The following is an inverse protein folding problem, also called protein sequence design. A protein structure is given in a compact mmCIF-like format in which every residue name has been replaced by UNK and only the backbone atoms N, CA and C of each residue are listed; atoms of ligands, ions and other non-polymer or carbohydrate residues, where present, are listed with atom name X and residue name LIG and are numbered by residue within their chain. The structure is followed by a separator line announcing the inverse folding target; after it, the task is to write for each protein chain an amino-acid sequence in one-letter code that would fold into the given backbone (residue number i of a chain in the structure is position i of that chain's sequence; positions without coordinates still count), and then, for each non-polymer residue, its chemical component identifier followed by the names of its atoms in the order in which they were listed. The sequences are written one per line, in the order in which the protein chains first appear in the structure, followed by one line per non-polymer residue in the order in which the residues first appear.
data_IF_073342165071
#
_entry.id   IF_073342165071
#
_cell.length_a   1.000
_cell.length_b   1.000
_cell.length_c   1.000
_cell.angle_alpha   90.00
_cell.angle_beta   90.00
_cell.angle_gamma   90.00
#
_symmetry.space_group_name_H-M   'P 1'
#
loop_
_entity.id
_entity.type
_entity.pdbx_description
1 polymer ?
#
# COMPACT_ATOMS: atom_id res chain seq x y z
N UNK A 1 -8.63 -6.78 -29.87
CA UNK A 1 -9.37 -6.67 -28.27
C UNK A 1 -8.54 -7.62 -27.21
N UNK A 2 -7.17 -6.95 -26.53
CA UNK A 2 -6.56 -8.54 -25.14
C UNK A 2 -8.15 -8.86 -24.27
N UNK A 3 -8.26 -10.04 -24.34
CA UNK A 3 -9.08 -10.19 -23.08
C UNK A 3 -9.04 -9.44 -22.20
N UNK A 4 -9.88 -8.40 -21.30
CA UNK A 4 -9.26 -8.44 -20.24
C UNK A 4 -9.45 -9.26 -18.74
N UNK A 5 -8.52 -10.17 -19.02
CA UNK A 5 -8.53 -11.55 -17.72
C UNK A 5 -8.93 -10.72 -16.53
N UNK A 6 -10.19 -11.24 -15.79
CA UNK A 6 -10.49 -10.96 -14.62
C UNK A 6 -9.17 -11.99 -13.74
N UNK A 7 -8.05 -12.66 -14.00
CA UNK A 7 -7.33 -12.87 -13.35
C UNK A 7 -5.74 -13.00 -13.71
N UNK A 8 -5.23 -13.84 -13.02
CA UNK A 8 -3.87 -13.78 -13.28
C UNK A 8 -3.16 -14.47 -14.21
N UNK A 9 -1.71 -14.38 -13.78
CA UNK A 9 -0.71 -15.44 -14.76
C UNK A 9 -1.37 -16.92 -14.94
N UNK A 10 -1.45 -18.02 -15.48
CA UNK A 10 -1.23 -19.04 -15.11
C UNK A 10 -0.24 -20.11 -13.90
N UNK A 11 -0.18 -20.96 -14.16
CA UNK A 11 1.04 -21.94 -13.42
C UNK A 11 2.06 -22.11 -14.38
N UNK A 12 1.20 -22.41 -15.87
CA UNK A 12 1.85 -22.74 -17.22
C UNK A 12 2.83 -21.40 -17.50
N UNK A 13 1.88 -20.14 -17.41
CA UNK A 13 2.98 -18.88 -17.50
C UNK A 13 3.84 -18.31 -16.61
N UNK A 14 4.25 -19.56 -15.70
CA UNK A 14 4.65 -18.91 -14.26
C UNK A 14 6.35 -19.79 -14.83
N UNK A 15 7.31 -19.43 -13.64
CA UNK A 15 8.88 -19.59 -13.60
C UNK A 15 9.11 -20.45 -12.42
N UNK A 16 9.78 -21.14 -12.60
CA UNK A 16 10.22 -21.42 -10.97
C UNK A 16 11.51 -20.03 -11.02
N UNK A 17 11.11 -19.41 -10.03
CA UNK A 17 12.13 -17.93 -9.23
C UNK A 17 13.33 -18.46 -8.29
N UNK A 18 13.03 -19.70 -7.05
CA UNK A 18 13.76 -19.71 -5.97
C UNK A 18 13.16 -21.03 -5.47
N UNK A 19 14.26 -21.60 -4.95
CA UNK A 19 14.43 -23.20 -4.33
C UNK A 19 14.98 -22.89 -2.40
N UNK A 20 14.13 -23.16 -1.85
CA UNK A 20 14.30 -23.74 -0.52
C UNK A 20 15.39 -25.04 -0.57
N UNK A 21 16.84 -24.92 -0.23
CA UNK A 21 17.50 -25.99 -0.05
C UNK A 21 17.51 -26.39 1.54
N UNK A 22 17.57 -27.81 1.74
CA UNK A 22 18.05 -28.03 3.79
C UNK A 22 18.52 -29.20 3.39
N UNK A 23 19.92 -29.25 3.66
CA UNK A 23 20.87 -30.26 3.67
C UNK A 23 20.82 -31.38 1.94
N UNK A 24 21.09 -30.24 0.97
CA UNK A 24 20.69 -31.19 0.15
C UNK A 24 19.52 -31.56 -0.50
N UNK A 25 18.42 -31.14 0.05
CA UNK A 25 17.12 -31.39 0.11
C UNK A 25 16.81 -30.43 -0.38
N UNK A 26 15.45 -30.02 -1.74
CA UNK A 26 15.01 -29.25 -1.90
C UNK A 26 13.38 -29.39 -1.35
N UNK A 27 13.29 -28.07 -0.25
CA UNK A 27 12.20 -28.62 0.61
C UNK A 27 11.05 -27.86 0.10
N UNK A 28 11.42 -26.61 -0.82
CA UNK A 28 10.82 -26.18 -1.51
C UNK A 28 10.63 -25.14 -2.44
N UNK A 29 9.51 -25.14 -3.64
CA UNK A 29 10.31 -24.32 -5.01
C UNK A 29 9.07 -23.13 -5.04
N UNK A 30 9.02 -22.08 -5.44
CA UNK A 30 8.55 -20.99 -5.76
C UNK A 30 8.33 -20.49 -6.80
N UNK A 31 7.54 -20.31 -7.46
CA UNK A 31 6.47 -20.34 -8.72
C UNK A 31 5.93 -19.24 -9.24
N UNK A 32 6.65 -18.48 -9.81
CA UNK A 32 6.06 -17.06 -10.31
C UNK A 32 6.34 -16.51 -11.60
N UNK A 33 6.10 -15.16 -11.94
CA UNK A 33 6.90 -14.14 -12.75
C UNK A 33 7.56 -12.93 -12.16
N UNK A 34 9.18 -12.61 -12.81
CA UNK A 34 9.18 -11.49 -12.31
C UNK A 34 10.37 -10.95 -13.68
N UNK A 35 10.06 -9.51 -13.07
CA UNK A 35 10.88 -8.54 -14.01
C UNK A 35 12.34 -8.00 -13.48
N UNK A 36 13.33 -7.67 -13.79
CA UNK A 36 14.23 -6.77 -13.58
C UNK A 36 13.97 -5.44 -14.54
N UNK A 37 14.23 -4.10 -14.14
CA UNK A 37 14.39 -3.13 -15.07
C UNK A 37 15.55 -2.35 -14.32
N UNK A 38 16.05 -1.39 -15.58
CA UNK A 38 17.47 -0.27 -15.25
C UNK A 38 16.75 0.76 -14.66
N UNK A 39 17.48 1.37 -14.26
CA UNK A 39 16.93 2.79 -13.90
C UNK A 39 16.34 3.51 -15.02
N UNK A 40 16.93 3.29 -16.75
CA UNK A 40 16.15 3.97 -17.19
C UNK A 40 14.58 3.24 -17.89
N UNK A 41 14.28 2.25 -17.07
CA UNK A 41 13.17 1.24 -17.36
C UNK A 41 12.99 0.15 -18.15
N UNK A 42 14.45 0.21 -18.69
CA UNK A 42 14.71 -0.62 -19.61
C UNK A 42 14.41 -2.36 -19.01
N UNK A 43 13.79 -3.33 -19.61
CA UNK A 43 14.05 -4.33 -19.30
C UNK A 43 15.67 -5.41 -19.38
N UNK A 44 16.09 -5.56 -18.32
CA UNK A 44 17.21 -6.23 -17.83
C UNK A 44 17.08 -7.55 -17.56
N UNK A 45 15.96 -8.35 -17.35
CA UNK A 45 15.68 -9.81 -16.98
C UNK A 45 14.59 -9.82 -16.95
N UNK A 46 13.47 -10.57 -17.58
CA UNK A 46 12.38 -11.34 -17.57
C UNK A 46 11.84 -12.67 -16.99
N UNK A 47 11.05 -13.16 -16.19
CA UNK A 47 10.82 -14.04 -16.23
C UNK A 47 9.26 -14.73 -15.99
N UNK A 48 8.72 -16.19 -16.66
CA UNK A 48 7.59 -15.77 -16.96
C UNK A 48 6.72 -15.11 -17.38
N UNK A 49 5.98 -14.98 -17.32
CA UNK A 49 4.36 -14.09 -17.98
C UNK A 49 4.32 -12.22 -16.60
N UNK A 50 5.38 -11.45 -17.37
CA UNK A 50 4.74 -10.51 -16.53
C UNK A 50 4.32 -9.25 -17.14
N UNK A 51 3.52 -9.31 -18.40
CA UNK A 51 2.19 -8.85 -18.70
C UNK A 51 0.99 -9.14 -18.42
N UNK A 52 0.82 -10.53 -17.59
CA UNK A 52 -0.60 -10.33 -16.98
C UNK A 52 -0.81 -9.36 -15.78
N UNK A 53 -1.91 -8.95 -15.47
CA UNK A 53 -2.35 -8.20 -14.33
C UNK A 53 -2.05 -8.81 -13.26
N UNK A 54 -1.85 -7.78 -12.54
CA UNK A 54 -1.72 -8.62 -10.85
C UNK A 54 -2.04 -7.39 -9.69
N UNK A 55 -2.92 -8.76 -8.30
CA UNK A 55 -3.06 -7.30 -7.27
C UNK A 55 -2.06 -7.08 -6.94
N UNK A 56 -1.18 -5.50 -7.38
CA UNK A 56 -0.21 -4.75 -6.93
C UNK A 56 -0.24 -4.74 -5.42
N UNK A 57 -1.12 -4.52 -4.67
CA UNK A 57 -1.48 -4.22 -3.58
C UNK A 57 -0.37 -3.21 -2.96
N UNK A 58 -0.15 -3.51 -1.26
CA UNK A 58 0.51 -2.65 -0.75
C UNK A 58 1.61 -1.74 -1.77
N UNK A 59 2.39 -2.63 -2.38
CA UNK A 59 3.70 -2.04 -3.58
C UNK A 59 2.93 -0.50 -3.67
N UNK A 60 1.49 -0.13 -3.91
CA UNK A 60 0.78 0.93 -4.75
C UNK A 60 0.72 2.16 -3.67
N UNK A 61 1.37 1.68 -2.48
CA UNK A 61 1.59 3.05 -1.52
C UNK A 61 2.20 3.95 -2.02
N UNK A 62 3.42 4.13 -2.71
CA UNK A 62 4.16 5.12 -2.95
C UNK A 62 3.30 6.29 -3.95
N UNK A 63 2.48 5.41 -4.63
CA UNK A 63 1.70 6.29 -5.69
C UNK A 63 0.36 7.07 -4.61
N UNK A 64 0.02 6.24 -3.98
CA UNK A 64 -0.89 6.57 -2.82
C UNK A 64 -0.75 8.34 -2.19
N UNK A 65 0.94 8.10 -1.62
CA UNK A 65 1.57 8.76 -1.38
C UNK A 65 1.60 10.35 -2.01
N UNK A 66 2.01 9.89 -3.15
CA UNK A 66 2.03 10.98 -4.33
C UNK A 66 1.05 11.67 -4.86
N UNK A 67 -0.19 11.05 -4.75
CA UNK A 67 -1.29 11.36 -5.20
C UNK A 67 -1.98 12.39 -3.60
N UNK A 68 -1.88 12.37 -2.63
CA UNK A 68 -2.00 13.24 -1.15
C UNK A 68 -1.32 14.23 -1.45
N UNK A 69 -0.04 13.90 -1.96
CA UNK A 69 0.89 14.67 -1.94
C UNK A 69 0.85 16.28 -2.97
N UNK A 70 0.08 15.44 -4.25
CA UNK A 70 0.28 16.31 -5.53
C UNK A 70 -1.17 17.06 -5.20
N UNK A 71 -2.04 16.55 -4.13
CA UNK A 71 -3.52 17.28 -3.41
C UNK A 71 -3.18 18.48 -2.72
N UNK A 72 -2.20 18.87 -2.31
CA UNK A 72 -1.77 19.44 -1.65
C UNK A 72 -0.96 19.64 0.03
N UNK A 73 -1.06 18.09 0.24
CA UNK A 73 -0.42 17.70 1.61
C UNK A 73 1.24 17.67 1.81
N UNK A 74 1.49 18.61 2.37
CA UNK A 74 2.97 18.43 2.62
C UNK A 74 4.05 17.66 3.63
N UNK A 75 3.69 16.57 2.54
CA UNK A 75 4.43 15.34 3.39
C UNK A 75 5.75 15.44 3.57
N UNK A 76 6.99 15.52 4.61
CA UNK A 76 8.23 15.37 4.44
C UNK A 76 8.84 14.24 5.79
N UNK A 77 9.83 13.82 5.31
CA UNK A 77 11.08 12.93 5.97
C UNK A 77 9.98 11.56 6.72
N UNK A 78 9.86 11.27 7.56
CA UNK A 78 8.99 9.95 8.03
C UNK A 78 8.02 10.25 7.67
N UNK A 79 7.17 10.85 7.48
CA UNK A 79 5.66 10.99 7.04
C UNK A 79 5.58 10.40 5.60
N UNK A 80 6.49 10.47 4.43
CA UNK A 80 6.30 10.45 3.63
C UNK A 80 6.83 8.70 3.44
N UNK A 81 7.91 8.64 4.18
CA UNK A 81 8.31 6.89 4.80
C UNK A 81 6.78 6.08 5.25
N UNK A 82 6.28 6.74 5.83
CA UNK A 82 5.66 6.04 6.53
C UNK A 82 3.80 5.67 5.58
N UNK A 83 3.91 7.21 4.75
CA UNK A 83 2.50 7.19 3.67
C UNK A 83 3.08 5.95 2.48
N UNK A 84 4.44 5.56 2.64
CA UNK A 84 4.42 4.48 1.28
C UNK A 84 5.06 3.55 1.78
N UNK A 85 5.04 3.16 3.28
CA UNK A 85 5.21 1.71 3.50
C UNK A 85 4.20 1.09 4.08
N UNK A 86 4.69 -0.47 4.81
CA UNK A 86 4.03 -1.23 5.45
C UNK A 86 4.35 -0.94 6.79
N UNK A 87 4.59 0.31 7.40
CA UNK A 87 5.35 0.01 8.86
C UNK A 87 5.06 -0.86 9.71
N UNK A 88 6.06 -1.28 10.68
CA UNK A 88 5.38 -2.40 12.10
C UNK A 88 4.69 -1.68 13.09
N UNK A 89 4.69 -0.05 13.24
CA UNK A 89 3.88 0.35 14.50
C UNK A 89 4.56 0.82 15.70
N UNK A 90 6.22 0.84 15.43
CA UNK A 90 6.81 1.10 16.89
C UNK A 90 6.10 2.53 17.03
N UNK A 91 6.64 2.76 18.79
CA UNK A 91 5.93 4.27 19.64
C UNK A 91 6.42 5.28 18.13
N UNK A 92 7.82 4.88 17.82
CA UNK A 92 8.08 6.35 16.97
C UNK A 92 6.89 6.44 15.43
N UNK A 93 6.94 4.82 14.95
CA UNK A 93 5.63 5.45 13.82
C UNK A 93 4.50 5.62 14.29
N UNK A 94 3.83 5.55 15.46
CA UNK A 94 2.90 5.93 15.82
C UNK A 94 2.72 7.63 16.40
N UNK A 95 3.93 7.89 16.64
CA UNK A 95 3.77 9.34 16.69
C UNK A 95 3.82 10.40 15.38
N UNK A 96 4.70 9.80 14.56
CA UNK A 96 4.70 10.66 13.52
C UNK A 96 2.59 10.11 12.71
N UNK A 97 2.58 9.23 13.17
CA UNK A 97 1.19 8.66 12.40
C UNK A 97 -0.14 9.95 12.72
N UNK A 98 0.52 9.99 14.73
CA UNK A 98 -0.36 11.00 14.78
C UNK A 98 -0.05 12.27 14.86
N UNK A 99 0.96 12.85 14.28
CA UNK A 99 1.45 14.51 14.41
C UNK A 99 1.04 14.18 12.55
N UNK A 100 0.76 13.83 11.92
CA UNK A 100 0.37 13.93 10.41
C UNK A 100 -1.55 13.86 10.81
N UNK A 101 -1.94 13.17 11.86
CA UNK A 101 -3.64 13.59 11.67
C UNK A 101 -3.96 14.82 12.49
N UNK A 102 -2.84 15.34 13.80
CA UNK A 102 -3.04 16.63 14.30
C UNK A 102 -2.58 17.67 13.10
N UNK A 103 -1.90 17.35 12.53
CA UNK A 103 -1.71 18.34 11.12
C UNK A 103 -2.73 18.50 10.11
N UNK A 104 -3.31 17.85 9.85
CA UNK A 104 -4.75 17.43 9.43
C UNK A 104 -5.89 17.82 10.21
N UNK A 105 -5.73 17.81 11.30
CA UNK A 105 -6.90 18.39 11.61
C UNK A 105 -8.12 17.32 12.47
N UNK A 106 -7.90 15.83 12.37
CA UNK A 106 -8.20 14.89 12.28
C UNK A 106 -8.15 14.32 13.51
N UNK A 107 -9.09 12.81 13.97
CA UNK A 107 -8.50 12.11 14.84
C UNK A 107 -7.86 10.90 14.63
N UNK A 108 -7.86 10.09 15.55
CA UNK A 108 -7.16 8.37 15.27
C UNK A 108 -8.40 7.51 14.60
N UNK A 109 -10.24 8.02 15.22
CA UNK A 109 -11.32 7.40 15.20
C UNK A 109 -11.78 7.52 13.46
N UNK A 110 -11.14 8.49 12.85
CA UNK A 110 -10.88 8.75 11.57
C UNK A 110 -10.28 7.66 10.41
N UNK A 111 -9.38 7.17 11.51
CA UNK A 111 -8.57 5.88 10.67
C UNK A 111 -9.58 4.85 9.87
N UNK A 112 -9.50 4.52 9.05
CA UNK A 112 -10.18 3.37 8.02
C UNK A 112 -9.25 2.27 8.19
N UNK A 113 -8.72 1.94 8.69
CA UNK A 113 -7.78 0.75 8.91
C UNK A 113 -7.84 0.30 10.12
N UNK A 114 -7.78 -0.95 10.57
CA UNK A 114 -8.11 -1.94 11.34
C UNK A 114 -7.10 -1.17 12.70
N UNK A 115 -8.29 -1.74 13.98
CA UNK A 115 -7.31 -1.53 15.38
C UNK A 115 -6.73 -2.50 15.52
N UNK A 116 -5.59 -2.31 15.91
CA UNK A 116 -4.76 -3.61 16.13
C UNK A 116 -3.62 -3.34 16.94
N UNK A 117 -2.64 -4.78 17.06
CA UNK A 117 -1.78 -4.84 18.14
C UNK A 117 -0.39 -4.67 16.86
N UNK A 118 0.75 -3.86 17.78
CA UNK A 118 1.84 -3.59 16.31
C UNK A 118 2.81 -4.42 16.41
N UNK A 119 3.19 -4.81 15.42
CA UNK A 119 4.33 -5.63 15.11
C UNK A 119 5.46 -5.93 16.18
N UNK A 120 6.33 -4.45 16.25
CA UNK A 120 7.30 -3.97 16.99
C UNK A 120 7.13 -4.42 18.26
N UNK A 121 7.75 -5.31 18.77
CA UNK A 121 7.62 -5.79 20.45
C UNK A 121 7.63 -5.11 21.61
N UNK A 122 8.33 -4.24 21.05
CA UNK A 122 8.62 -3.06 21.87
C UNK A 122 7.33 -2.53 22.15
N UNK A 123 6.79 -1.86 21.63
CA UNK A 123 5.96 -1.62 21.63
C UNK A 123 4.26 -1.67 21.90
N UNK A 124 4.11 -3.30 21.37
CA UNK A 124 3.32 -4.16 21.90
C UNK A 124 3.19 -4.67 23.25
N UNK A 125 4.49 -4.27 23.87
CA UNK A 125 4.58 -4.72 25.22
C UNK A 125 4.18 -3.36 25.83
N UNK A 126 4.67 -2.52 25.61
CA UNK A 126 4.46 -0.70 26.30
C UNK A 126 3.10 -0.86 26.61
N UNK A 127 2.52 -1.09 25.18
CA UNK A 127 0.97 -1.35 25.13
C UNK A 127 0.32 -1.58 25.99
N UNK A 128 0.57 -3.41 26.05
CA UNK A 128 0.05 -3.95 27.03
C UNK A 128 0.59 -3.69 28.82
N UNK A 129 1.35 -2.93 28.56
CA UNK A 129 1.79 -2.81 30.02
C UNK A 129 1.12 -1.39 30.79
N UNK A 130 0.44 -0.29 29.70
CA UNK A 130 0.22 0.64 30.09
C UNK A 130 -1.39 0.46 29.53
N UNK A 131 -1.73 -0.44 29.71
CA UNK A 131 -3.39 -0.81 29.37
C UNK A 131 -3.89 0.03 28.48
N UNK A 132 -3.40 0.61 27.59
CA UNK A 132 -3.70 1.36 26.13
C UNK A 132 -4.46 0.67 24.97
N UNK A 133 -4.65 -0.77 25.10
CA UNK A 133 -5.26 -1.65 24.12
C UNK A 133 -4.46 -1.47 22.57
N UNK A 134 -5.12 -2.17 21.87
CA UNK A 134 -4.88 -1.99 20.38
C UNK A 134 -5.51 -0.51 19.57
N UNK A 135 -4.66 -0.36 18.47
CA UNK A 135 -4.68 1.45 17.64
C UNK A 135 -4.69 1.36 16.94
N UNK A 136 -5.48 2.32 15.91
CA UNK A 136 -5.45 2.02 14.20
C UNK A 136 -3.93 2.68 14.47
N UNK A 137 -3.35 3.44 14.73
CA UNK A 137 -2.28 3.81 14.67
C UNK A 137 -0.98 2.76 14.63
N UNK A 138 -1.13 1.71 15.08
CA UNK A 138 -0.14 0.48 14.81
C UNK A 138 -0.56 -0.12 14.04
N UNK A 139 -1.59 0.08 13.04
CA UNK A 139 -1.91 -0.67 12.14
C UNK A 139 -0.87 -0.03 10.74
N UNK A 140 -0.32 -1.08 10.09
CA UNK A 140 0.73 -1.16 8.83
C UNK A 140 0.59 -0.02 7.71
N UNK A 141 -0.67 0.46 7.55
CA UNK A 141 -1.47 1.23 6.32
C UNK A 141 -1.86 2.29 7.32
N UNK A 142 -1.85 2.70 8.42
CA UNK A 142 -2.25 4.06 9.46
C UNK A 142 -1.57 5.30 8.55
N UNK A 143 0.00 4.77 8.21
CA UNK A 143 0.65 6.30 7.05
C UNK A 143 0.03 6.67 5.87
N UNK A 144 -0.64 5.65 5.47
CA UNK A 144 -1.25 6.21 4.07
C UNK A 144 -2.36 6.71 4.20
N UNK A 145 -3.19 5.95 5.50
CA UNK A 145 -5.02 7.22 5.92
C UNK A 145 -4.62 8.04 6.18
N UNK A 146 -3.41 8.26 7.33
CA UNK A 146 -3.43 9.92 7.61
C UNK A 146 -2.95 11.04 6.23
N UNK A 147 -2.12 10.18 5.62
CA UNK A 147 -1.98 11.20 3.96
C UNK A 147 -3.40 11.16 3.36
N UNK A 148 -4.04 10.19 3.28
CA UNK A 148 -5.22 10.26 2.71
C UNK A 148 -6.02 11.16 3.93
N UNK A 149 -6.46 10.95 4.73
CA UNK A 149 -7.65 12.04 5.73
C UNK A 149 -6.78 13.55 5.20
N UNK A 150 -5.50 13.61 5.25
CA UNK A 150 -5.05 15.12 5.13
C UNK A 150 -5.08 15.70 3.82
N UNK A 151 -4.97 14.50 2.69
CA UNK A 151 -5.80 15.03 1.51
C UNK A 151 -6.54 15.48 1.61
N UNK A 152 -8.00 14.80 2.22
CA UNK A 152 -9.35 15.27 2.18
C UNK A 152 -9.93 16.68 2.61
N UNK A 153 -8.84 16.60 3.31
CA UNK A 153 -9.13 18.38 5.01
C UNK A 153 -8.56 19.23 3.82
N UNK A 154 -7.39 19.23 3.48
CA UNK A 154 -6.63 19.92 2.21
C UNK A 154 -7.68 20.65 0.95
N UNK A 155 -8.59 19.80 0.82
CA UNK A 155 -9.47 19.83 -0.48
C UNK A 155 -10.96 20.14 0.16
N UNK A 156 -11.30 20.03 1.06
CA UNK A 156 -12.94 20.12 1.60
C UNK A 156 -13.39 18.40 1.30
N UNK A 157 -12.94 17.45 0.58
CA UNK A 157 -13.53 16.22 0.62
C UNK A 157 -14.05 16.07 1.68
N UNK A 158 -15.10 14.78 1.71
CA UNK A 158 -15.62 13.94 2.83
C UNK A 158 -14.58 12.85 3.54
N UNK A 159 -14.19 13.29 4.52
CA UNK A 159 -13.69 12.02 5.52
C UNK A 159 -14.26 11.40 6.00
N UNK A 160 -15.06 10.54 5.46
CA UNK A 160 -15.85 9.25 5.71
C UNK A 160 -15.76 8.54 4.91
N UNK A 161 -15.55 8.86 3.45
CA UNK A 161 -15.63 8.13 2.34
C UNK A 161 -14.77 7.83 1.55
N UNK A 162 -13.37 8.44 2.34
CA UNK A 162 -12.33 8.59 1.69
C UNK A 162 -11.68 7.41 0.87
N UNK A 163 -12.39 6.24 0.69
CA UNK A 163 -11.88 4.73 0.72
C UNK A 163 -13.02 4.34 -0.93
N UNK A 164 -13.78 5.03 -0.55
CA UNK A 164 -14.76 4.48 -1.59
C UNK A 164 -14.57 4.78 -3.27
N UNK A 165 -15.07 3.90 -4.13
CA UNK A 165 -14.01 4.57 -5.37
C UNK A 165 -14.51 5.77 -5.89
N UNK A 166 -15.83 6.06 -6.23
CA UNK A 166 -16.13 7.28 -6.83
C UNK A 166 -15.64 8.45 -5.75
N UNK A 167 -14.69 8.22 -4.90
CA UNK A 167 -14.34 9.73 -3.70
C UNK A 167 -13.39 10.12 -4.80
N UNK A 168 -13.61 12.07 -4.31
CA UNK A 168 -12.07 12.61 -5.42
C UNK A 168 -10.80 12.03 -5.14
N UNK A 169 -10.15 11.49 -3.68
CA UNK A 169 -8.91 11.10 -3.43
C UNK A 169 -9.07 9.72 -3.97
N UNK A 170 -9.70 8.55 -4.84
CA UNK A 170 -9.69 7.77 -5.09
C UNK A 170 -9.14 7.89 -6.51
N UNK A 171 -10.21 8.83 -7.22
CA UNK A 171 -10.05 9.18 -8.84
C UNK A 171 -8.46 9.62 -8.88
N UNK A 172 -7.62 10.74 -7.97
CA UNK A 172 -6.53 10.99 -7.72
C UNK A 172 -5.63 9.81 -8.04
N UNK A 173 -5.62 8.98 -6.99
CA UNK A 173 -4.60 7.62 -6.83
C UNK A 173 -4.79 6.79 -8.09
N UNK A 174 -6.05 6.77 -8.50
CA UNK A 174 -5.84 6.12 -10.23
C UNK A 174 -5.22 6.92 -11.10
N UNK A 175 -5.44 8.50 -11.00
CA UNK A 175 -4.61 9.36 -12.44
C UNK A 175 -3.19 9.12 -12.01
N UNK A 176 -3.07 9.24 -11.05
CA UNK A 176 -1.15 9.14 -10.64
C UNK A 176 -0.63 7.48 -10.72
N UNK A 177 -1.63 6.40 -10.55
CA UNK A 177 -1.17 5.31 -10.82
C UNK A 177 -0.94 5.05 -12.26
N UNK A 178 -2.05 5.49 -13.51
CA UNK A 178 -2.08 5.47 -14.53
C UNK A 178 -1.30 6.29 -14.85
N UNK A 179 -0.86 7.17 -15.09
CA UNK A 179 0.09 8.46 -15.30
C UNK A 179 1.71 8.17 -15.53
N UNK A 180 1.60 7.47 -14.14
CA UNK A 180 3.36 6.42 -14.08
C UNK A 180 3.49 5.18 -14.20
N UNK A 181 2.52 4.57 -14.71
CA UNK A 181 2.55 3.11 -14.98
C UNK A 181 2.99 3.25 -16.61
N UNK A 182 1.98 4.23 -16.87
CA UNK A 182 1.98 4.18 -18.50
C UNK A 182 0.94 3.40 -18.98
N UNK A 183 -0.26 2.68 -18.11
CA UNK A 183 -1.10 1.87 -18.56
C UNK A 183 -2.17 2.27 -17.92
N UNK A 184 -3.40 1.68 -18.35
CA UNK A 184 -5.20 2.05 -17.63
C UNK A 184 -5.39 0.38 -16.63
N UNK A 185 -5.97 0.90 -15.77
CA UNK A 185 -6.57 0.01 -14.91
C UNK A 185 -7.45 -1.15 -15.46
N UNK A 186 -7.03 -2.41 -14.87
CA UNK A 186 -8.12 -2.72 -15.95
C UNK A 186 -8.99 -3.56 -14.78
N UNK A 187 -9.08 -3.25 -13.39
CA UNK A 187 -9.54 -3.81 -12.17
C UNK A 187 -9.86 -3.36 -10.84
N UNK A 188 -10.73 -3.43 -10.55
CA UNK A 188 -10.63 -2.27 -8.91
C UNK A 188 -10.72 -3.40 -8.27
N UNK A 189 -10.45 -4.12 -6.84
CA UNK A 189 -10.44 -4.93 -5.74
C UNK A 189 -10.57 -4.59 -4.68
N UNK A 190 -11.09 -4.96 -3.32
CA UNK A 190 -10.73 -4.48 -1.81
C UNK A 190 -9.73 -4.93 -1.40
N UNK A 191 -9.20 -4.58 -0.34
CA UNK A 191 -7.66 -5.27 0.56
C UNK A 191 -8.42 -5.14 1.95
N UNK A 192 -8.15 -6.36 2.57
CA UNK A 192 -8.85 -6.74 3.78
C UNK A 192 -8.19 -5.13 4.95
N UNK A 193 -7.08 -4.35 4.36
CA UNK A 193 -6.96 -3.48 5.22
C UNK A 193 -8.22 -1.96 4.81
N UNK A 194 -8.70 -2.20 4.48
CA UNK A 194 -10.17 -1.18 3.91
C UNK A 194 -9.90 -0.69 2.49
N UNK A 195 -8.69 -0.66 1.69
CA UNK A 195 -8.21 0.10 0.48
C UNK A 195 -8.64 -0.52 -0.38
N UNK A 196 -9.71 0.15 -1.53
CA UNK A 196 -9.86 -0.29 -2.98
C UNK A 196 -8.32 -0.11 -3.87
N UNK A 197 -7.80 -1.27 -4.10
CA UNK A 197 -6.43 -1.43 -4.89
C UNK A 197 -7.17 -1.29 -6.63
N UNK A 198 -6.79 -0.46 -7.09
CA UNK A 198 -6.58 -0.62 -8.81
C UNK A 198 -5.58 -1.83 -9.09
N UNK A 199 -5.92 -2.79 -9.83
CA UNK A 199 -5.19 -3.61 -10.56
C UNK A 199 -4.30 -2.93 -11.74
N UNK A 200 -2.60 -3.10 -11.42
CA UNK A 200 -2.04 -2.65 -12.41
C UNK A 200 -2.31 -3.50 -13.59
N UNK A 201 -1.96 -3.36 -14.78
CA UNK A 201 -1.98 -4.52 -15.97
C UNK A 201 -0.30 -5.32 -15.82
#
# INVERSE_FOLDING_TARGET
MPLSSHETFSVESAVELAVIERSGFIESRHIGSAVVLSGDGSVVTQLGDISTPIYARSALKPFQALASMQSGVPLRGAQVALACASHVGSLDHMDVVEGMLKAAGVREEQLQCPSVWPQDEVARNWLIRSEHGKSRLASNCSGKHAAFLWACTENGWDTHSYLEPNHPLQHRVRTVIEEYSGEKIAHLGIDGCGHRWPRSP
#
